data_IF_016805807752
#
_entry.id   IF_016805807752
#
_cell.length_a   1.000
_cell.length_b   1.000
_cell.length_c   1.000
_cell.angle_alpha   90.00
_cell.angle_beta   90.00
_cell.angle_gamma   90.00
#
_symmetry.space_group_name_H-M   'P 1'
#
loop_
_entity.id
_entity.type
_entity.pdbx_description
1 polymer ?
#
# COMPACT_ATOMS: atom_id res chain seq x y z
N UNK A 1 -36.21 -31.07 -44.84
CA UNK A 1 -35.31 -31.49 -43.78
C UNK A 1 -35.49 -31.33 -42.40
N UNK A 2 -36.23 -32.65 -41.84
CA UNK A 2 -36.69 -32.94 -40.57
C UNK A 2 -35.64 -34.07 -39.97
N UNK A 3 -35.32 -33.64 -38.30
CA UNK A 3 -34.58 -33.68 -37.66
C UNK A 3 -35.62 -33.66 -36.32
N UNK A 4 -36.07 -35.07 -36.12
CA UNK A 4 -37.09 -35.43 -34.54
C UNK A 4 -35.95 -35.11 -33.20
N UNK A 5 -37.21 -34.65 -32.24
CA UNK A 5 -36.54 -34.97 -30.93
C UNK A 5 -36.94 -36.63 -30.35
N UNK A 6 -36.11 -37.71 -30.36
CA UNK A 6 -36.97 -39.15 -29.85
C UNK A 6 -36.59 -38.58 -28.83
N UNK A 7 -37.69 -39.33 -28.08
CA UNK A 7 -37.76 -39.90 -26.04
C UNK A 7 -37.17 -40.85 -25.77
N UNK A 8 -36.59 -41.79 -24.98
CA UNK A 8 -36.88 -42.49 -24.05
C UNK A 8 -35.95 -43.34 -24.56
N UNK A 9 -35.49 -44.94 -23.48
CA UNK A 9 -36.08 -44.51 -22.32
C UNK A 9 -34.80 -45.15 -21.07
N UNK A 10 -35.19 -45.52 -19.50
CA UNK A 10 -34.67 -45.83 -18.42
C UNK A 10 -34.06 -46.73 -18.43
N UNK A 11 -32.41 -46.48 -17.67
CA UNK A 11 -31.88 -47.90 -16.92
C UNK A 11 -32.24 -47.99 -15.50
N UNK A 12 -32.37 -48.96 -14.94
CA UNK A 12 -32.27 -49.11 -13.79
C UNK A 12 -30.86 -49.87 -13.46
N UNK A 13 -30.24 -49.33 -11.93
CA UNK A 13 -29.61 -49.93 -11.19
C UNK A 13 -29.53 -49.44 -9.67
N UNK A 14 -29.63 -50.79 -8.90
CA UNK A 14 -30.30 -51.06 -7.64
C UNK A 14 -29.31 -50.24 -6.70
N UNK A 15 -30.00 -50.06 -5.31
CA UNK A 15 -29.43 -50.33 -4.30
C UNK A 15 -28.00 -49.89 -3.78
N UNK A 16 -27.87 -49.11 -2.85
CA UNK A 16 -26.85 -48.35 -2.21
C UNK A 16 -27.63 -47.73 -1.02
N UNK A 17 -27.00 -48.93 -0.33
CA UNK A 17 -27.60 -48.38 1.24
C UNK A 17 -26.75 -46.65 1.91
N UNK A 18 -28.04 -45.71 2.35
CA UNK A 18 -27.38 -44.84 3.20
C UNK A 18 -26.69 -45.50 4.51
N UNK A 19 -25.48 -44.32 4.83
CA UNK A 19 -25.30 -44.25 5.88
C UNK A 19 -25.69 -43.49 6.88
N UNK A 20 -26.13 -44.53 8.09
CA UNK A 20 -26.97 -44.39 9.33
C UNK A 20 -26.44 -43.04 9.93
N UNK A 21 -26.74 -42.45 10.46
CA UNK A 21 -26.03 -41.36 11.73
C UNK A 21 -25.35 -41.72 12.92
N UNK A 22 -23.59 -41.92 12.89
CA UNK A 22 -23.44 -42.64 13.58
C UNK A 22 -23.64 -41.65 15.31
N UNK A 23 -24.22 -42.29 16.27
CA UNK A 23 -23.75 -41.79 17.56
C UNK A 23 -23.27 -40.64 17.79
N UNK A 24 -24.23 -40.13 18.81
CA UNK A 24 -24.18 -39.31 19.73
C UNK A 24 -22.96 -39.61 20.96
N UNK A 25 -21.74 -38.74 20.48
CA UNK A 25 -20.80 -39.25 21.22
C UNK A 25 -20.98 -37.90 22.29
N UNK A 26 -20.98 -38.06 23.69
CA UNK A 26 -21.55 -37.31 25.14
C UNK A 26 -20.39 -36.57 24.47
N UNK A 27 -21.05 -35.82 26.09
CA UNK A 27 -19.84 -34.42 26.45
C UNK A 27 -18.79 -34.86 27.09
N UNK A 28 -18.49 -36.64 27.19
CA UNK A 28 -17.42 -37.07 28.06
C UNK A 28 -15.79 -37.32 27.15
N UNK A 29 -16.91 -37.62 25.73
CA UNK A 29 -15.38 -37.74 24.42
C UNK A 29 -14.56 -36.61 24.21
N UNK A 30 -15.21 -35.38 24.16
CA UNK A 30 -14.38 -33.74 24.19
C UNK A 30 -13.65 -33.54 26.00
N UNK A 31 -13.87 -34.12 26.81
CA UNK A 31 -13.10 -34.20 27.94
C UNK A 31 -12.39 -34.60 28.00
N UNK A 32 -12.10 -36.23 27.39
CA UNK A 32 -10.86 -37.06 27.30
C UNK A 32 -10.01 -36.22 26.42
N UNK A 33 -10.25 -35.57 24.90
CA UNK A 33 -9.68 -35.14 23.79
C UNK A 33 -8.80 -34.03 24.23
N UNK A 34 -9.60 -33.04 25.76
CA UNK A 34 -8.91 -31.86 25.80
C UNK A 34 -7.85 -32.19 27.16
N UNK A 35 -8.04 -33.05 28.00
CA UNK A 35 -7.30 -33.71 28.74
C UNK A 35 -6.40 -34.37 28.32
N UNK A 36 -6.19 -35.47 27.11
CA UNK A 36 -5.42 -35.71 26.50
C UNK A 36 -4.53 -34.27 25.70
N UNK A 37 -5.05 -33.39 25.03
CA UNK A 37 -4.38 -32.09 24.77
C UNK A 37 -3.33 -31.36 25.57
N UNK A 38 -3.98 -31.50 26.97
CA UNK A 38 -3.69 -30.85 27.91
C UNK A 38 -2.59 -31.76 28.75
N UNK A 39 -2.66 -32.88 28.53
CA UNK A 39 -1.07 -33.75 28.41
C UNK A 39 -0.39 -33.87 27.44
N UNK A 40 -0.73 -33.37 26.40
CA UNK A 40 0.79 -33.25 25.37
C UNK A 40 1.13 -32.23 25.63
N UNK A 41 0.44 -30.64 26.10
CA UNK A 41 0.87 -29.37 26.45
C UNK A 41 1.65 -29.44 27.53
N UNK A 42 1.71 -30.41 28.24
CA UNK A 42 2.18 -30.48 29.92
C UNK A 42 3.88 -31.50 29.18
N UNK A 43 3.73 -32.20 28.40
CA UNK A 43 4.99 -33.42 27.92
C UNK A 43 5.16 -32.37 27.22
N UNK A 44 4.62 -31.81 25.93
CA UNK A 44 5.80 -30.16 25.75
C UNK A 44 7.09 -29.19 26.41
N UNK A 45 6.08 -28.68 27.63
CA UNK A 45 6.26 -28.26 28.45
C UNK A 45 7.35 -28.40 29.67
N UNK A 46 7.25 -29.94 29.74
CA UNK A 46 8.50 -30.24 30.51
C UNK A 46 9.91 -30.49 30.11
N UNK A 47 9.67 -31.06 28.31
CA UNK A 47 10.87 -31.11 28.04
C UNK A 47 11.53 -29.57 27.25
N UNK A 48 10.75 -28.34 27.77
CA UNK A 48 11.21 -27.10 27.37
C UNK A 48 12.23 -26.48 28.81
N UNK A 49 11.43 -27.55 30.44
CA UNK A 49 11.77 -27.64 31.43
C UNK A 49 13.03 -28.32 31.73
N UNK A 50 13.57 -29.61 30.84
CA UNK A 50 15.14 -30.03 30.96
C UNK A 50 15.80 -29.37 29.88
N UNK A 51 15.55 -28.28 29.56
CA UNK A 51 16.49 -27.45 28.84
C UNK A 51 16.91 -26.37 29.94
N UNK A 52 16.07 -26.62 30.49
CA UNK A 52 16.34 -25.07 31.77
C UNK A 52 17.50 -25.66 32.49
N UNK A 53 18.39 -26.51 32.52
CA UNK A 53 19.62 -26.81 33.01
C UNK A 53 21.02 -26.32 32.13
N UNK A 54 20.88 -25.74 30.95
CA UNK A 54 21.66 -25.44 30.36
C UNK A 54 21.75 -23.94 30.71
N UNK A 55 22.40 -23.67 31.14
CA UNK A 55 23.30 -22.62 31.88
C UNK A 55 22.46 -21.05 30.66
N UNK A 56 21.48 -20.04 31.33
CA UNK A 56 21.35 -18.71 30.38
C UNK A 56 22.99 -18.09 30.73
N UNK A 57 23.64 -18.39 29.40
CA UNK A 57 24.81 -17.63 28.78
C UNK A 57 23.87 -16.11 29.28
N UNK A 58 24.07 -15.45 29.83
CA UNK A 58 24.09 -13.83 29.62
C UNK A 58 25.44 -13.68 29.11
N UNK A 59 24.79 -12.51 28.45
CA UNK A 59 26.05 -11.66 27.33
C UNK A 59 27.13 -11.42 28.51
N UNK A 60 27.24 -10.92 29.64
CA UNK A 60 27.73 -10.60 30.73
C UNK A 60 28.67 -11.53 31.23
N UNK A 61 28.37 -12.96 30.59
CA UNK A 61 29.01 -14.15 31.18
C UNK A 61 29.62 -15.07 30.11
N UNK A 62 30.08 -14.66 29.13
CA UNK A 62 31.25 -15.31 28.13
C UNK A 62 32.46 -14.77 28.37
N UNK A 63 33.45 -15.87 28.99
CA UNK A 63 34.34 -15.28 29.30
C UNK A 63 34.92 -14.53 28.26
N UNK A 64 35.75 -13.74 28.29
CA UNK A 64 36.11 -12.77 28.12
C UNK A 64 37.55 -13.25 27.22
N UNK A 65 37.90 -14.60 26.49
CA UNK A 65 38.84 -14.58 25.71
C UNK A 65 39.26 -13.47 25.30
N UNK A 66 41.15 -13.25 26.18
CA UNK A 66 41.66 -12.66 25.12
C UNK A 66 41.66 -12.19 23.78
N UNK A 67 40.64 -11.17 23.30
CA UNK A 67 41.17 -10.78 21.73
C UNK A 67 42.16 -10.27 21.42
N UNK A 68 42.62 -10.55 20.55
CA UNK A 68 44.13 -10.11 20.40
C UNK A 68 43.68 -8.58 20.07
N UNK A 69 44.03 -7.54 20.86
CA UNK A 69 44.01 -6.16 20.89
C UNK A 69 44.59 -5.88 19.45
N UNK A 70 44.49 -5.57 18.31
CA UNK A 70 45.63 -4.72 17.27
C UNK A 70 44.21 -3.64 16.76
N UNK A 71 44.58 -2.21 16.89
CA UNK A 71 43.63 -1.29 16.76
C UNK A 71 43.54 -1.12 15.40
N UNK A 72 43.47 -2.03 14.45
CA UNK A 72 43.42 -1.81 13.00
C UNK A 72 42.49 -2.64 12.07
N UNK A 73 41.89 -2.42 11.52
CA UNK A 73 40.64 -2.93 10.57
C UNK A 73 39.43 -3.98 11.36
N UNK A 74 38.40 -3.44 11.45
CA UNK A 74 36.98 -4.13 11.66
C UNK A 74 36.49 -4.40 10.23
N UNK A 75 37.42 -4.67 9.14
CA UNK A 75 37.43 -5.54 8.41
C UNK A 75 37.02 -6.81 8.56
N UNK A 76 35.44 -7.70 8.49
CA UNK A 76 35.25 -8.36 9.05
C UNK A 76 36.19 -9.76 9.06
N UNK A 77 36.04 -10.30 10.16
CA UNK A 77 36.72 -11.63 10.26
C UNK A 77 36.18 -12.63 9.26
N UNK A 78 37.30 -13.19 8.63
CA UNK A 78 36.41 -14.53 7.22
C UNK A 78 35.69 -15.45 8.13
N UNK A 79 34.22 -15.51 8.53
CA UNK A 79 33.49 -16.63 8.62
C UNK A 79 34.03 -17.63 8.24
N UNK A 80 34.13 -17.92 6.85
CA UNK A 80 34.34 -19.29 6.51
C UNK A 80 35.89 -19.56 6.72
N UNK A 81 37.28 -18.57 6.74
CA UNK A 81 38.43 -19.09 7.51
C UNK A 81 38.24 -19.62 8.57
N UNK A 82 37.95 -19.40 9.54
CA UNK A 82 37.45 -19.72 10.93
C UNK A 82 36.77 -21.31 11.06
N UNK A 83 35.69 -21.05 10.16
CA UNK A 83 34.66 -22.35 9.96
C UNK A 83 35.25 -23.30 9.42
N UNK A 84 36.55 -23.37 8.47
CA UNK A 84 37.55 -24.14 8.02
C UNK A 84 38.57 -24.89 9.28
N UNK A 85 38.80 -23.95 10.60
CA UNK A 85 39.85 -24.22 11.17
C UNK A 85 39.21 -24.99 12.59
N UNK A 86 38.14 -24.90 12.69
CA UNK A 86 36.77 -25.53 13.61
C UNK A 86 37.46 -27.35 13.60
N UNK A 87 37.66 -28.03 14.68
CA UNK A 87 36.98 -29.10 14.22
C UNK A 87 36.00 -30.06 13.81
N UNK A 88 36.03 -31.07 13.17
CA UNK A 88 34.33 -31.49 11.95
C UNK A 88 33.47 -31.40 12.94
N UNK A 89 32.93 -31.63 14.27
CA UNK A 89 31.89 -31.76 14.95
C UNK A 89 31.48 -30.52 15.15
N UNK A 90 32.43 -29.58 15.25
CA UNK A 90 31.79 -27.83 15.77
C UNK A 90 31.56 -27.69 14.14
N UNK A 91 32.14 -28.18 12.84
CA UNK A 91 31.90 -27.56 11.44
C UNK A 91 30.45 -27.71 11.57
N UNK A 92 29.87 -29.18 12.06
CA UNK A 92 28.89 -29.79 11.55
C UNK A 92 27.86 -29.03 12.58
N UNK A 93 28.02 -28.71 13.80
CA UNK A 93 26.92 -27.93 14.96
C UNK A 93 26.74 -26.38 14.35
N UNK A 94 27.72 -25.74 14.10
CA UNK A 94 27.83 -24.40 13.43
C UNK A 94 26.62 -24.38 12.07
N UNK A 95 26.85 -25.70 11.34
CA UNK A 95 26.12 -25.78 9.98
C UNK A 95 24.56 -26.25 10.37
N UNK A 96 24.26 -26.40 11.17
CA UNK A 96 23.38 -27.21 11.82
C UNK A 96 22.16 -26.02 12.35
N UNK A 97 23.00 -24.92 13.34
CA UNK A 97 22.70 -23.87 13.79
C UNK A 97 21.93 -22.85 12.97
N UNK A 98 23.24 -22.68 11.50
CA UNK A 98 22.93 -21.70 10.70
C UNK A 98 21.94 -22.17 9.68
N UNK A 99 21.02 -23.34 9.38
CA UNK A 99 19.84 -24.07 8.94
C UNK A 99 18.57 -23.26 9.82
N UNK A 100 19.13 -23.84 11.07
CA UNK A 100 17.56 -23.73 12.25
C UNK A 100 17.77 -22.16 12.49
N UNK A 101 18.66 -21.22 12.28
CA UNK A 101 18.16 -19.93 11.76
C UNK A 101 17.75 -19.33 10.86
N UNK A 102 18.54 -19.41 9.40
CA UNK A 102 17.71 -19.03 8.23
C UNK A 102 16.09 -20.27 8.41
N UNK A 103 16.21 -21.17 9.11
CA UNK A 103 14.61 -21.62 8.80
C UNK A 103 13.83 -20.79 9.85
N UNK A 104 14.16 -20.52 10.92
CA UNK A 104 13.41 -20.15 11.78
C UNK A 104 13.21 -18.53 11.31
N UNK A 105 14.22 -17.72 10.54
CA UNK A 105 13.52 -16.12 9.74
C UNK A 105 13.18 -16.77 9.24
N UNK A 106 12.86 -17.54 8.56
CA UNK A 106 11.73 -17.64 7.29
C UNK A 106 10.17 -17.84 7.69
N UNK A 107 10.37 -18.60 9.00
CA UNK A 107 8.84 -19.15 9.71
C UNK A 107 8.52 -17.43 10.29
N UNK A 108 9.40 -17.07 10.89
CA UNK A 108 8.98 -15.56 11.76
C UNK A 108 8.58 -14.71 10.79
N UNK A 109 9.36 -15.03 9.60
CA UNK A 109 8.76 -14.05 8.10
C UNK A 109 7.31 -14.48 7.79
N UNK A 110 7.02 -15.78 7.64
CA UNK A 110 6.02 -16.31 7.22
C UNK A 110 4.90 -15.47 8.38
N UNK A 111 4.71 -16.32 9.47
CA UNK A 111 4.40 -15.71 10.96
C UNK A 111 3.88 -13.92 10.91
N UNK A 112 4.87 -13.20 10.49
CA UNK A 112 4.40 -11.67 10.30
C UNK A 112 3.78 -11.44 9.42
N UNK A 113 3.77 -12.01 8.16
CA UNK A 113 2.73 -11.91 6.95
C UNK A 113 1.26 -12.18 7.27
N UNK A 114 1.55 -13.52 7.90
CA UNK A 114 0.28 -13.98 8.40
C UNK A 114 -0.71 -13.09 9.17
N UNK A 115 0.10 -12.74 10.52
CA UNK A 115 -0.48 -11.72 11.46
C UNK A 115 -0.76 -10.27 10.73
N UNK A 116 0.12 -9.92 9.37
CA UNK A 116 -0.49 -8.51 8.68
C UNK A 116 -1.82 -9.19 7.87
N UNK A 117 -1.77 -9.91 7.69
CA UNK A 117 -2.88 -10.22 6.51
C UNK A 117 -4.14 -10.48 7.50
N UNK A 118 -3.69 -10.83 8.52
CA UNK A 118 -5.15 -10.73 9.32
C UNK A 118 -5.11 -9.93 9.90
N UNK A 119 -4.28 -8.70 10.51
CA UNK A 119 -4.39 -7.21 11.06
C UNK A 119 -5.00 -6.93 9.91
N UNK A 120 -5.34 -6.96 8.67
CA UNK A 120 -5.76 -6.50 7.75
C UNK A 120 -7.01 -6.51 7.44
N UNK A 121 -7.11 -7.75 7.54
CA UNK A 121 -9.01 -8.19 7.57
C UNK A 121 -9.60 -8.13 8.45
N UNK A 122 -9.15 -7.51 9.58
CA UNK A 122 -10.10 -7.17 11.07
C UNK A 122 -9.93 -5.74 10.68
N UNK A 123 -9.23 -4.46 10.62
CA UNK A 123 -9.43 -3.60 10.56
C UNK A 123 -10.48 -3.09 9.11
N UNK A 124 -11.41 -2.77 9.40
CA UNK A 124 -12.21 -2.12 8.40
C UNK A 124 -13.38 -3.70 8.31
N UNK A 125 -13.38 -4.44 8.52
CA UNK A 125 -14.36 -5.28 8.68
C UNK A 125 -15.58 -5.37 9.46
N UNK A 126 -16.48 -5.93 9.09
CA UNK A 126 -18.04 -5.85 9.60
C UNK A 126 -17.87 -5.59 10.97
N UNK A 127 -16.98 -6.30 11.89
CA UNK A 127 -16.88 -6.61 13.04
C UNK A 127 -16.54 -5.38 13.41
N UNK A 128 -15.43 -4.86 12.81
CA UNK A 128 -14.53 -3.49 13.19
C UNK A 128 -15.75 -2.31 13.35
N UNK A 129 -16.26 -2.16 12.47
CA UNK A 129 -17.77 -1.35 11.67
C UNK A 129 -18.86 -1.15 12.82
N UNK A 130 -19.50 -2.61 13.40
CA UNK A 130 -20.06 -3.26 14.62
C UNK A 130 -19.32 -2.93 16.25
N UNK A 131 -18.12 -2.87 16.35
CA UNK A 131 -17.56 -2.49 17.51
C UNK A 131 -17.69 -1.00 17.26
N UNK A 132 -17.45 -0.10 16.69
CA UNK A 132 -17.33 1.70 16.38
C UNK A 132 -18.97 1.77 17.16
N UNK A 133 -19.64 1.66 16.00
CA UNK A 133 -21.33 1.72 16.34
C UNK A 133 -22.18 1.25 17.27
N UNK A 134 -21.22 0.19 18.14
CA UNK A 134 -21.61 0.15 19.67
C UNK A 134 -20.88 1.15 20.46
N UNK A 135 -19.78 1.03 20.36
CA UNK A 135 -19.05 1.79 21.25
C UNK A 135 -19.61 3.33 21.31
N UNK A 136 -20.00 3.84 20.13
CA UNK A 136 -20.39 4.96 19.83
C UNK A 136 -21.70 5.37 19.75
N UNK A 137 -22.27 4.68 20.21
CA UNK A 137 -23.88 4.52 20.90
C UNK A 137 -24.81 5.17 21.84
N UNK A 138 -25.55 5.73 22.04
CA UNK A 138 -25.95 6.34 23.31
C UNK A 138 -26.06 5.71 24.55
N UNK A 139 -25.85 5.72 25.76
CA UNK A 139 -25.30 5.45 26.78
C UNK A 139 -26.90 4.43 27.29
N UNK A 140 -26.97 3.68 27.01
CA UNK A 140 -28.66 2.73 27.55
C UNK A 140 -28.75 3.18 28.84
N UNK A 141 -30.29 3.57 28.94
CA UNK A 141 -30.23 3.85 30.69
C UNK A 141 -30.56 2.54 30.90
N UNK A 142 -29.56 2.31 32.49
CA UNK A 142 -29.79 0.86 33.10
C UNK A 142 -30.83 0.79 33.81
N UNK A 143 -31.92 0.02 33.61
CA UNK A 143 -33.35 -0.43 34.36
C UNK A 143 -32.72 -1.33 34.92
N UNK A 144 -32.67 -1.53 36.25
CA UNK A 144 -31.95 -2.38 37.26
C UNK A 144 -33.14 -3.64 37.36
N UNK A 145 -33.98 -4.15 36.82
CA UNK A 145 -34.87 -5.15 36.61
C UNK A 145 -35.05 -5.91 35.79
N UNK A 146 -34.27 -5.36 34.19
CA UNK A 146 -34.40 -5.63 33.33
C UNK A 146 -32.89 -6.48 32.49
N UNK A 147 -32.61 -8.05 32.77
CA UNK A 147 -31.72 -8.37 32.16
C UNK A 147 -31.19 -8.32 31.04
N UNK A 148 -31.74 -7.78 30.10
CA UNK A 148 -31.41 -7.17 28.70
C UNK A 148 -30.29 -5.93 28.72
N UNK A 149 -30.92 -5.00 29.58
CA UNK A 149 -30.38 -3.52 29.92
C UNK A 149 -28.96 -3.15 30.42
N UNK A 150 -28.89 -4.48 31.45
CA UNK A 150 -27.20 -5.00 31.77
C UNK A 150 -26.29 -5.71 30.78
N UNK A 151 -27.02 -6.31 30.25
CA UNK A 151 -26.31 -7.62 28.89
C UNK A 151 -25.56 -5.74 27.70
N UNK A 152 -26.92 -5.19 27.66
CA UNK A 152 -26.31 -4.43 26.29
C UNK A 152 -25.16 -3.17 26.99
N UNK A 153 -25.51 -3.02 28.45
CA UNK A 153 -24.39 -2.00 28.84
C UNK A 153 -23.08 -2.55 28.93
N UNK A 154 -23.20 -4.05 29.07
CA UNK A 154 -21.65 -4.90 29.74
C UNK A 154 -21.29 -4.94 27.46
N UNK A 155 -21.60 -5.13 26.73
CA UNK A 155 -21.78 -5.08 25.22
C UNK A 155 -21.09 -3.99 25.00
N UNK A 156 -21.60 -2.92 25.45
CA UNK A 156 -21.26 -1.30 25.24
C UNK A 156 -19.96 -0.71 25.50
N UNK A 157 -19.75 -1.58 27.13
CA UNK A 157 -18.27 -1.51 27.68
C UNK A 157 -17.30 -2.07 27.20
N UNK A 158 -17.55 -3.51 26.66
CA UNK A 158 -16.34 -4.27 25.73
C UNK A 158 -16.27 -3.61 24.78
N UNK A 159 -17.39 -3.20 24.29
CA UNK A 159 -17.14 -2.71 22.26
C UNK A 159 -16.20 -1.48 22.54
N UNK A 160 -16.18 -0.86 23.73
CA UNK A 160 -15.51 0.99 24.24
C UNK A 160 -13.86 0.54 24.30
N UNK A 161 -13.70 -0.61 25.38
CA UNK A 161 -12.66 -1.17 25.84
C UNK A 161 -11.87 -1.64 24.49
N UNK A 162 -12.58 -2.31 23.52
CA UNK A 162 -12.10 -2.84 22.51
C UNK A 162 -11.70 -2.21 21.55
N UNK A 163 -12.45 -0.70 21.25
CA UNK A 163 -11.81 0.08 20.42
C UNK A 163 -10.99 1.11 20.95
N UNK A 164 -10.98 1.45 22.60
CA UNK A 164 -9.07 1.99 22.75
C UNK A 164 -8.30 0.61 22.41
N UNK A 165 -8.64 -0.39 22.69
CA UNK A 165 -7.37 -1.49 22.36
C UNK A 165 -6.88 -1.45 21.00
N UNK A 166 -8.18 -1.14 20.02
CA UNK A 166 -7.50 -0.87 18.90
C UNK A 166 -7.41 0.35 18.18
N UNK A 167 -7.52 1.14 18.56
CA UNK A 167 -7.30 2.49 18.36
C UNK A 167 -5.09 2.63 17.67
N UNK A 168 -4.59 2.15 18.44
CA UNK A 168 -2.84 2.34 18.33
C UNK A 168 -3.06 1.69 16.82
N UNK A 169 -3.55 0.41 16.38
CA UNK A 169 -3.24 -0.16 15.24
C UNK A 169 -3.94 0.37 14.20
N UNK A 170 -5.07 0.87 14.43
CA UNK A 170 -6.29 1.94 13.31
C UNK A 170 -4.89 3.18 13.45
N UNK A 171 -4.60 3.93 13.82
CA UNK A 171 -3.19 4.51 14.17
C UNK A 171 -2.11 4.26 13.16
N UNK A 172 -1.80 3.08 13.25
CA UNK A 172 -0.28 2.69 12.94
C UNK A 172 -0.71 2.32 10.98
N UNK A 173 -1.92 1.55 11.13
CA UNK A 173 -2.57 0.89 9.64
C UNK A 173 -2.99 2.46 8.42
N UNK A 174 -3.24 3.77 9.68
CA UNK A 174 -3.48 4.85 9.01
C UNK A 174 -1.95 5.79 8.26
N UNK A 175 -0.98 5.41 9.50
CA UNK A 175 0.41 6.22 9.07
C UNK A 175 0.93 5.10 7.61
N UNK A 176 0.77 4.07 8.12
CA UNK A 176 1.14 2.82 7.28
C UNK A 176 0.63 3.37 5.54
N UNK A 177 -0.74 3.40 5.42
CA UNK A 177 -1.17 4.22 4.04
C UNK A 177 -0.95 5.59 3.49
N UNK A 178 -0.85 6.47 4.27
CA UNK A 178 -0.33 7.78 4.05
C UNK A 178 1.06 7.32 3.69
N UNK A 179 2.32 6.78 4.29
CA UNK A 179 3.27 6.73 3.62
C UNK A 179 3.79 5.77 2.52
N UNK A 180 2.51 4.91 2.33
CA UNK A 180 2.42 4.24 0.71
C UNK A 180 2.05 5.22 -0.58
N UNK A 181 0.70 6.03 0.21
CA UNK A 181 0.30 7.16 -1.01
C UNK A 181 1.54 7.60 -1.17
N UNK A 182 2.71 8.54 -0.22
CA UNK A 182 3.65 9.60 -0.42
C UNK A 182 4.52 8.45 -1.36
N UNK A 183 4.79 7.27 -0.96
CA UNK A 183 6.02 6.78 -1.83
C UNK A 183 5.14 6.63 -3.21
N UNK A 184 4.20 5.92 -3.46
CA UNK A 184 3.38 6.01 -4.79
C UNK A 184 3.55 7.44 -5.25
N UNK A 185 3.32 8.62 -4.89
CA UNK A 185 3.55 9.65 -4.94
C UNK A 185 4.58 10.50 -6.38
N UNK A 186 5.30 9.92 -5.22
CA UNK A 186 7.02 10.47 -5.28
C UNK A 186 7.37 9.40 -6.77
N UNK A 187 6.98 8.01 -6.88
CA UNK A 187 7.45 7.56 -8.09
C UNK A 187 6.48 7.72 -8.99
N UNK A 188 5.44 8.51 -9.06
CA UNK A 188 4.65 8.80 -9.99
C UNK A 188 5.01 10.28 -10.63
N UNK A 189 5.47 10.73 -9.94
CA UNK A 189 5.80 12.17 -9.99
C UNK A 189 7.61 12.55 -9.84
N UNK A 190 7.97 12.23 -10.41
CA UNK A 190 9.59 12.38 -10.21
C UNK A 190 10.21 14.11 -10.81
N UNK A 191 9.11 14.75 -11.08
CA UNK A 191 9.34 16.18 -11.07
C UNK A 191 9.04 16.96 -9.80
N UNK A 192 8.25 16.23 -8.80
CA UNK A 192 7.92 16.97 -7.76
C UNK A 192 9.78 17.78 -7.50
N UNK A 193 10.56 17.06 -7.43
CA UNK A 193 11.71 17.87 -7.03
C UNK A 193 11.93 19.69 -7.69
N UNK A 194 11.31 19.58 -8.93
CA UNK A 194 11.57 20.89 -9.50
C UNK A 194 10.45 22.23 -8.93
N UNK A 195 9.59 21.36 -8.58
CA UNK A 195 7.96 22.15 -7.91
C UNK A 195 8.50 22.62 -6.18
N UNK A 196 9.69 22.12 -5.53
CA UNK A 196 9.38 21.58 -4.08
C UNK A 196 9.75 22.87 -3.05
N UNK A 197 10.22 24.26 -3.37
CA UNK A 197 10.33 25.62 -2.87
C UNK A 197 8.78 25.48 -2.66
N UNK A 198 7.99 26.00 -4.02
CA UNK A 198 6.50 26.19 -4.20
C UNK A 198 5.91 25.75 -3.26
N UNK A 199 5.83 24.35 -3.57
CA UNK A 199 4.95 23.58 -2.67
C UNK A 199 5.11 23.70 -0.76
N UNK A 200 6.58 24.14 -0.62
CA UNK A 200 6.68 23.82 0.73
C UNK A 200 6.36 25.44 0.68
N UNK A 201 6.57 26.28 0.38
CA UNK A 201 5.62 27.58 1.19
C UNK A 201 4.25 27.42 0.73
N UNK A 202 3.58 26.81 0.07
CA UNK A 202 2.59 26.55 -0.27
C UNK A 202 1.72 25.64 1.06
N UNK A 203 2.34 24.87 1.96
CA UNK A 203 2.28 24.19 2.81
C UNK A 203 2.16 24.68 4.05
N UNK A 204 3.06 25.55 3.99
CA UNK A 204 3.59 26.53 5.76
C UNK A 204 2.43 27.45 5.45
N UNK A 205 1.62 27.88 4.25
CA UNK A 205 0.71 28.67 4.36
C UNK A 205 -0.32 28.17 4.58
N UNK A 206 -1.01 26.86 4.51
CA UNK A 206 -2.26 26.31 4.25
C UNK A 206 -1.94 24.90 5.01
N UNK A 207 -1.99 24.79 6.47
CA UNK A 207 -1.56 23.47 6.76
C UNK A 207 -3.30 22.33 6.45
N UNK A 208 -3.92 22.73 6.06
CA UNK A 208 -4.82 22.05 5.58
C UNK A 208 -4.80 21.52 4.16
N UNK A 209 -3.87 21.61 3.42
CA UNK A 209 -3.49 21.73 1.94
C UNK A 209 -3.02 20.01 2.06
N UNK A 210 -3.41 19.12 0.86
CA UNK A 210 -2.57 17.96 0.95
C UNK A 210 -1.01 17.96 0.46
N UNK A 211 0.06 17.45 0.24
CA UNK A 211 0.79 17.34 -0.75
C UNK A 211 0.84 16.74 -2.47
N UNK A 212 -0.51 16.04 -2.24
CA UNK A 212 -0.80 16.11 -3.97
C UNK A 212 -1.27 17.23 -4.45
N UNK A 213 -2.35 17.98 -3.84
CA UNK A 213 -3.24 19.31 -3.96
C UNK A 213 -1.57 20.43 -4.58
N UNK A 214 -1.01 20.32 -3.05
CA UNK A 214 0.02 21.45 -3.26
C UNK A 214 1.04 21.17 -4.79
N UNK A 215 1.18 19.88 -4.93
CA UNK A 215 2.00 19.80 -6.21
C UNK A 215 1.22 19.97 -7.70
N UNK A 216 -0.34 19.82 -7.40
CA UNK A 216 -0.70 19.95 -9.02
C UNK A 216 -1.08 21.17 -9.07
N UNK A 217 -1.30 22.50 -7.83
CA UNK A 217 -1.16 23.65 -7.99
C UNK A 217 -0.06 24.42 -8.46
N UNK A 218 1.01 23.81 -7.87
CA UNK A 218 2.20 24.38 -8.36
C UNK A 218 2.73 24.23 -9.69
N UNK A 219 2.63 23.20 -10.00
CA UNK A 219 2.86 22.60 -11.50
C UNK A 219 1.93 23.19 -12.43
N UNK A 220 0.33 23.75 -12.19
CA UNK A 220 -0.20 24.20 -13.08
C UNK A 220 0.14 25.90 -13.25
N UNK A 221 0.52 26.59 -11.69
CA UNK A 221 1.36 27.64 -11.55
C UNK A 221 2.82 27.87 -12.40
N UNK A 222 3.41 26.58 -12.54
CA UNK A 222 4.70 27.00 -13.51
C UNK A 222 4.06 26.64 -15.02
N UNK A 223 3.35 26.10 -15.41
CA UNK A 223 2.37 25.56 -16.93
C UNK A 223 2.12 26.83 -17.23
N UNK A 224 1.27 27.58 -16.43
CA UNK A 224 0.51 29.19 -16.86
C UNK A 224 1.96 29.94 -16.94
N UNK A 225 2.55 30.09 -16.27
CA UNK A 225 3.89 31.02 -16.67
C UNK A 225 4.54 30.62 -17.58
N UNK A 226 4.81 30.09 -18.26
CA UNK A 226 5.23 28.71 -19.52
C UNK A 226 4.94 29.62 -20.39
N UNK A 227 3.25 29.35 -20.43
CA UNK A 227 2.69 29.70 -21.38
C UNK A 227 2.03 31.40 -21.67
N UNK A 228 2.64 31.87 -20.69
CA UNK A 228 2.12 33.21 -20.64
C UNK A 228 3.99 33.43 -21.59
N UNK A 229 5.26 33.23 -20.92
CA UNK A 229 6.02 33.56 -21.50
C UNK A 229 6.25 33.49 -22.60
N UNK A 230 5.94 32.20 -23.43
CA UNK A 230 5.79 31.95 -24.61
C UNK A 230 4.86 32.67 -25.77
N UNK A 231 3.44 33.14 -24.77
CA UNK A 231 2.66 34.15 -25.61
C UNK A 231 3.54 35.79 -25.82
N UNK A 232 4.22 36.17 -24.61
CA UNK A 232 4.96 37.47 -24.74
C UNK A 232 6.02 37.25 -25.62
N UNK A 233 7.06 36.22 -25.75
CA UNK A 233 7.69 36.35 -26.96
C UNK A 233 6.92 35.77 -28.65
N UNK A 234 5.81 35.54 -28.83
CA UNK A 234 5.22 35.52 -30.03
C UNK A 234 4.85 36.73 -30.30
N UNK A 235 4.17 37.54 -28.98
CA UNK A 235 3.65 38.86 -29.15
C UNK A 235 5.35 39.99 -29.63
N UNK A 236 6.06 39.83 -29.17
CA UNK A 236 7.16 40.58 -29.17
C UNK A 236 7.84 40.22 -30.93
N UNK A 237 8.20 39.04 -31.28
CA UNK A 237 8.56 38.19 -32.34
C UNK A 237 7.35 38.97 -33.84
N UNK A 238 5.79 39.36 -33.18
CA UNK A 238 5.20 39.74 -34.02
C UNK A 238 5.46 41.38 -34.73
N UNK A 239 5.35 41.59 -33.36
CA UNK A 239 5.78 43.52 -33.49
C UNK A 239 6.80 43.34 -33.87
N UNK A 240 7.97 42.72 -33.94
CA UNK A 240 9.58 42.73 -34.35
C UNK A 240 9.23 42.53 -36.35
N UNK A 241 8.81 41.31 -36.29
CA UNK A 241 8.35 40.77 -37.41
C UNK A 241 7.41 42.42 -38.56
N UNK A 242 6.66 42.74 -37.67
CA UNK A 242 5.83 44.01 -38.37
C UNK A 242 6.45 45.28 -38.60
N UNK A 243 7.44 45.39 -37.74
CA UNK A 243 8.69 46.59 -37.50
C UNK A 243 9.73 45.91 -38.42
N UNK A 244 9.99 45.22 -38.88
CA UNK A 244 11.08 45.12 -39.98
C UNK A 244 10.33 44.75 -41.35
N UNK A 245 9.22 44.11 -41.57
CA UNK A 245 7.88 44.14 -42.74
C UNK A 245 7.80 45.37 -42.91
N UNK A 246 7.53 45.92 -42.21
CA UNK A 246 7.10 47.96 -42.74
C UNK A 246 8.66 48.69 -42.98
N UNK A 247 10.00 47.99 -43.10
CA UNK A 247 11.04 48.81 -43.07
C UNK A 247 11.87 47.95 -44.08
N UNK A 248 11.66 46.58 -44.59
CA UNK A 248 12.31 46.17 -45.89
C UNK A 248 11.29 45.89 -46.89
N UNK A 249 9.78 46.32 -46.37
CA UNK A 249 8.80 46.32 -47.49
C UNK A 249 9.13 47.30 -48.61
N UNK A 250 9.86 46.94 -49.57
CA UNK A 250 9.38 48.20 -51.00
C UNK A 250 8.01 48.45 -50.75
N UNK A 251 7.97 49.79 -51.34
CA UNK A 251 6.59 50.46 -51.33
C UNK A 251 6.27 49.25 -52.05
N UNK A 252 4.89 48.78 -51.49
CA UNK A 252 4.26 47.88 -52.59
C UNK A 252 3.45 48.65 -53.19
N UNK A 253 4.35 48.49 -54.81
CA UNK A 253 3.34 49.25 -55.80
C UNK A 253 2.28 48.81 -55.84
N UNK A 254 1.34 50.21 -55.73
CA UNK A 254 -0.09 49.90 -54.90
C UNK A 254 -0.75 49.43 -56.51
N UNK A 255 -1.23 47.79 -56.23
CA UNK A 255 -2.08 47.45 -56.73
C UNK A 255 -2.87 47.83 -56.73
N UNK A 256 -3.01 48.99 -57.64
CA UNK A 256 -4.21 50.11 -58.16
C UNK A 256 -5.77 48.98 -57.92
N UNK A 257 -6.76 49.03 -56.75
CA UNK A 257 -7.85 48.28 -57.01
C UNK A 257 -8.65 48.89 -58.09
N UNK A 258 -9.31 47.49 -58.79
CA UNK A 258 -10.53 48.31 -59.50
C UNK A 258 -11.76 49.04 -58.86
N UNK A 259 -12.13 50.34 -59.62
CA UNK A 259 -12.91 51.49 -58.65
C UNK A 259 -13.96 50.27 -58.24
N UNK A 260 -14.72 51.73 -57.00
CA UNK A 260 -15.86 50.57 -56.24
C UNK A 260 -17.17 50.86 -57.33
N UNK A 261 -18.08 49.60 -57.53
CA UNK A 261 -18.96 49.86 -58.63
C UNK A 261 -19.22 49.40 -59.98
N UNK A 262 -18.01 48.73 -60.30
CA UNK A 262 -18.02 47.92 -61.50
C UNK A 262 -18.34 46.79 -61.78
N UNK A 263 -19.21 46.59 -62.68
CA UNK A 263 -19.80 44.96 -62.83
C UNK A 263 -18.71 43.81 -63.46
N UNK A 264 -18.87 42.55 -63.17
CA UNK A 264 -17.80 41.80 -63.37
C UNK A 264 -16.97 41.65 -64.34
N UNK A 265 -18.07 42.05 -65.26
CA UNK A 265 -17.47 42.17 -66.97
C UNK A 265 -16.96 43.65 -67.30
N UNK A 266 -17.06 44.79 -66.25
CA UNK A 266 -15.96 46.05 -66.58
C UNK A 266 -14.48 45.74 -65.43
N UNK A 267 -14.53 44.88 -64.53
CA UNK A 267 -13.51 44.86 -63.95
C UNK A 267 -12.20 44.00 -64.98
N UNK A 268 -12.81 42.88 -65.52
CA UNK A 268 -12.18 41.92 -66.12
C UNK A 268 -11.90 43.35 -67.43
N UNK A 269 -11.84 44.00 -68.22
CA UNK A 269 -11.64 45.14 -69.24
C UNK A 269 -10.69 45.89 -68.63
N UNK A 270 -11.03 46.34 -67.04
CA UNK A 270 -9.90 47.39 -67.08
C UNK A 270 -8.89 46.76 -66.51
N UNK A 271 -8.67 45.09 -66.29
CA UNK A 271 -7.69 44.29 -65.46
C UNK A 271 -6.60 44.11 -67.33
N UNK A 272 -7.54 43.86 -68.15
CA UNK A 272 -7.03 43.70 -69.46
C UNK A 272 -5.94 45.10 -70.46
N UNK A 273 -6.80 46.57 -69.93
CA UNK A 273 -5.88 47.77 -70.39
C UNK A 273 -4.67 47.95 -69.56
N UNK A 274 -4.52 47.27 -68.62
CA UNK A 274 -3.37 47.47 -67.30
C UNK A 274 -2.34 46.58 -67.91
N UNK A 275 -2.44 45.19 -68.62
CA UNK A 275 -1.79 43.95 -68.88
C UNK A 275 -0.56 44.25 -70.48
N UNK A 276 -0.53 45.51 -70.55
CA UNK A 276 0.09 46.32 -71.41
C UNK A 276 1.54 46.93 -70.35
#
# INVERSE_FOLDING_TARGET
MSEEVATTPAEVVESGTAPEPSTTKGPEAFRDRAAEALEQVKAKNTLSEQVKGADNISIDNIPEGVLPSSEDTFKGLDYNAIIESLPEDAKKLVSNLRKDYTRKTQEISAQRKELEVLQNSIVGSEWDKSIEAMSNSETVELDPYSTESFEQRIQQEVARRMNEMMAPLRQEQAYMRKKQQLDQFKTENPDLQDYKDDIVSMLKSNQSLSLQDAYYIAKGKATNEQLRQAQTELQQHRENARAYGLKVGKPSVGIEKPPKGLNSYEVYKWLQARKK
#
